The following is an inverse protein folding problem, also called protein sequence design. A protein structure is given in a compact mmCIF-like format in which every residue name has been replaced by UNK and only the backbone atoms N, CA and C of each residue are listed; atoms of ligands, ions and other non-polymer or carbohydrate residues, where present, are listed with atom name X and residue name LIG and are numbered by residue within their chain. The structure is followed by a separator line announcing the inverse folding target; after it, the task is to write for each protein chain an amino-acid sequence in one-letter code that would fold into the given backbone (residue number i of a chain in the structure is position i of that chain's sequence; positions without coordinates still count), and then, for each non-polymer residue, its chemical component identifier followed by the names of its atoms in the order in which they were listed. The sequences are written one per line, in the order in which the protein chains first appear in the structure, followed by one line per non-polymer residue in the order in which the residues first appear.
data_IF_381336192918
#
_entry.id   IF_381336192918
#
_cell.length_a   1.000
_cell.length_b   1.000
_cell.length_c   1.000
_cell.angle_alpha   90.00
_cell.angle_beta   90.00
_cell.angle_gamma   90.00
#
_symmetry.space_group_name_H-M   'P 1'
#
loop_
_entity.id
_entity.type
_entity.pdbx_description
1 polymer ?
#
# COMPACT_ATOMS: atom_id res chain seq x y z
N UNK A 1 4.70 -22.94 19.66
CA UNK A 1 4.77 -21.59 20.39
C UNK A 1 3.71 -20.60 19.66
N UNK A 2 2.57 -20.85 20.28
CA UNK A 2 1.46 -20.11 19.36
C UNK A 2 1.83 -18.37 19.31
N UNK A 3 1.93 -17.96 18.06
CA UNK A 3 2.10 -16.72 18.02
C UNK A 3 1.05 -16.23 18.59
N UNK A 4 1.14 -15.00 19.23
CA UNK A 4 -0.56 -14.10 19.76
C UNK A 4 0.00 -13.14 18.56
N UNK A 5 -0.80 -13.36 17.61
CA UNK A 5 -1.74 -12.05 16.59
C UNK A 5 -2.34 -10.89 17.86
N UNK A 6 -1.19 -9.80 18.07
CA UNK A 6 -1.93 -8.86 18.36
C UNK A 6 -3.14 -8.15 17.77
N UNK A 7 -4.25 -7.81 18.59
CA UNK A 7 -5.03 -7.00 17.86
C UNK A 7 -4.89 -5.88 16.50
N UNK A 8 -4.45 -4.77 17.22
CA UNK A 8 -3.38 -3.90 16.40
C UNK A 8 -3.07 -3.89 15.11
N UNK A 9 -2.17 -5.06 15.15
CA UNK A 9 -1.86 -5.44 13.64
C UNK A 9 -2.54 -6.00 12.30
N UNK A 10 -3.53 -6.72 13.45
CA UNK A 10 -5.05 -7.34 12.10
C UNK A 10 -5.69 -5.95 11.97
N UNK A 11 -6.32 -5.18 12.67
CA UNK A 11 -6.86 -3.97 12.75
C UNK A 11 -5.80 -3.38 11.48
N UNK A 12 -4.85 -3.17 11.67
CA UNK A 12 -3.73 -2.25 10.89
C UNK A 12 -3.79 -2.68 9.20
N UNK A 13 -3.78 -4.35 9.69
CA UNK A 13 -3.87 -4.75 8.30
C UNK A 13 -4.86 -5.01 7.46
N UNK A 14 -6.51 -4.98 8.06
CA UNK A 14 -7.68 -4.69 7.53
C UNK A 14 -7.43 -3.57 6.59
N UNK A 15 -7.07 -2.19 7.28
CA UNK A 15 -7.51 -0.82 7.39
C UNK A 15 -6.34 -0.64 5.76
N UNK A 16 -5.65 -1.58 5.66
CA UNK A 16 -4.69 -1.64 4.50
C UNK A 16 -5.04 -2.01 3.23
N UNK A 17 -5.80 -3.05 3.61
CA UNK A 17 -6.06 -4.29 2.75
C UNK A 17 -7.60 -2.87 2.15
N UNK A 18 -8.46 -2.32 3.41
CA UNK A 18 -9.59 -0.95 2.89
C UNK A 18 -8.94 -0.51 2.06
N UNK A 19 -7.82 -0.02 2.29
CA UNK A 19 -7.32 1.49 1.43
C UNK A 19 -6.84 1.10 0.00
N UNK A 20 -6.12 -0.52 0.07
CA UNK A 20 -5.75 -0.82 -1.29
C UNK A 20 -6.78 -0.87 -2.12
N UNK A 21 -8.31 -1.54 -1.87
CA UNK A 21 -9.76 -1.48 -2.38
C UNK A 21 -10.35 -0.34 -3.00
N UNK A 22 -9.84 0.75 -1.96
CA UNK A 22 -10.66 2.51 -2.27
C UNK A 22 -10.01 2.74 -3.06
N UNK A 23 -8.54 2.77 -3.37
CA UNK A 23 -7.48 3.35 -4.39
C UNK A 23 -7.62 2.41 -5.77
N UNK A 24 -8.15 1.61 -5.79
CA UNK A 24 -8.51 0.65 -6.73
C UNK A 24 -9.87 1.71 -7.49
N UNK A 25 -11.01 1.37 -6.76
CA UNK A 25 -12.18 2.26 -7.13
C UNK A 25 -12.29 3.67 -7.44
N UNK A 26 -11.40 4.65 -6.71
CA UNK A 26 -11.09 5.78 -6.89
C UNK A 26 -10.52 5.88 -8.35
N UNK A 27 -9.53 5.15 -8.71
CA UNK A 27 -8.99 5.09 -10.21
C UNK A 27 -9.47 4.74 -10.98
N UNK A 28 -10.65 3.52 -10.59
CA UNK A 28 -11.75 3.09 -11.93
C UNK A 28 -12.41 4.09 -12.16
N UNK A 29 -13.22 5.07 -10.71
CA UNK A 29 -14.46 6.52 -10.99
C UNK A 29 -13.46 7.02 -11.88
N UNK A 30 -12.27 7.47 -11.96
CA UNK A 30 -11.53 8.86 -12.54
C UNK A 30 -11.35 7.91 -14.09
N UNK A 31 -11.10 6.71 -13.83
CA UNK A 31 -10.92 6.52 -15.45
C UNK A 31 -12.13 6.59 -16.01
N UNK A 32 -13.08 5.70 -15.69
CA UNK A 32 -14.49 6.04 -16.09
C UNK A 32 -15.11 7.69 -16.77
N UNK A 33 -14.37 8.60 -16.41
CA UNK A 33 -15.13 10.05 -16.31
C UNK A 33 -13.99 10.46 -17.68
N UNK A 34 -14.84 10.84 -19.08
CA UNK A 34 -14.58 11.11 -19.77
C UNK A 34 -13.67 12.55 -20.33
N UNK A 35 -13.51 13.39 -18.86
CA UNK A 35 -12.35 14.34 -19.11
C UNK A 35 -11.25 14.03 -17.95
N UNK A 36 -11.41 12.64 -17.88
CA UNK A 36 -10.20 12.60 -16.42
C UNK A 36 -9.73 11.48 -17.59
N UNK A 37 -10.28 10.76 -18.11
CA UNK A 37 -9.66 9.69 -19.21
C UNK A 37 -8.85 10.40 -20.22
N UNK A 38 -8.82 11.41 -20.66
CA UNK A 38 -8.12 12.01 -21.28
C UNK A 38 -6.63 12.59 -20.88
N UNK A 39 -6.35 12.77 -19.68
CA UNK A 39 -5.55 13.14 -19.06
C UNK A 39 -4.64 12.05 -18.01
N UNK A 40 -5.52 10.85 -17.81
CA UNK A 40 -4.46 9.58 -17.47
C UNK A 40 -4.64 8.96 -18.02
N UNK A 41 -2.97 8.47 -18.61
CA UNK A 41 -2.52 7.15 -19.56
C UNK A 41 -3.28 6.37 -18.79
N UNK A 42 -3.46 5.09 -20.01
CA UNK A 42 -3.92 4.27 -19.65
C UNK A 42 -3.50 2.77 -18.87
N UNK A 43 -2.31 2.65 -18.89
CA UNK A 43 -1.12 2.46 -18.34
C UNK A 43 -0.98 2.32 -16.79
N UNK A 44 -1.90 3.47 -16.68
CA UNK A 44 -1.20 3.42 -15.02
C UNK A 44 -2.38 2.85 -14.43
N UNK A 45 -3.74 2.49 -14.69
CA UNK A 45 -4.97 1.71 -14.35
C UNK A 45 -4.18 0.10 -14.21
N UNK A 46 -3.45 -0.10 -15.18
CA UNK A 46 -3.08 -1.67 -14.93
C UNK A 46 -2.41 -1.47 -14.15
N UNK A 47 -1.11 -0.67 -13.72
CA UNK A 47 0.01 -0.59 -12.96
C UNK A 47 -0.75 -0.70 -11.50
N UNK A 48 -2.01 0.35 -11.54
CA UNK A 48 -2.16 0.37 -9.97
C UNK A 48 -3.12 -1.22 -9.34
N UNK A 49 -3.45 -1.87 -10.67
CA UNK A 49 -3.94 -3.29 -9.91
C UNK A 49 -2.77 -3.99 -9.90
N UNK A 50 -1.91 -3.88 -10.39
CA UNK A 50 -0.69 -4.47 -10.21
C UNK A 50 -0.38 -4.36 -8.87
N UNK A 51 -0.24 -3.15 -8.61
CA UNK A 51 0.70 -2.90 -7.41
C UNK A 51 -0.34 -2.84 -6.04
N UNK A 52 -1.85 -3.08 -6.61
CA UNK A 52 -2.88 -3.60 -5.10
C UNK A 52 -2.70 -5.03 -5.16
N UNK A 53 -2.02 -5.77 -6.12
CA UNK A 53 -2.03 -7.18 -6.15
C UNK A 53 -0.91 -7.23 -5.17
N UNK A 54 0.00 -6.71 -5.39
CA UNK A 54 1.63 -6.66 -4.36
C UNK A 54 1.37 -6.06 -3.23
N UNK A 55 0.10 -5.06 -3.18
CA UNK A 55 -0.37 -4.72 -1.94
C UNK A 55 -0.57 -5.85 -0.33
N UNK A 56 -1.54 -6.63 -1.53
CA UNK A 56 -2.21 -7.97 -0.87
C UNK A 56 -1.50 -9.00 -0.59
N UNK A 57 -0.73 -9.34 -1.05
CA UNK A 57 0.53 -10.40 -1.23
C UNK A 57 1.12 -10.05 0.01
N UNK A 58 1.73 -8.82 0.19
CA UNK A 58 2.84 -8.20 1.08
C UNK A 58 1.62 -8.10 2.70
N UNK A 59 0.40 -8.04 2.55
CA UNK A 59 -0.55 -8.01 3.96
C UNK A 59 -0.34 -9.49 4.10
N UNK A 60 -0.40 -10.62 3.18
CA UNK A 60 -0.51 -11.73 3.36
C UNK A 60 0.94 -12.22 3.73
N UNK A 61 1.89 -11.64 3.49
CA UNK A 61 3.69 -12.08 3.98
C UNK A 61 3.82 -11.49 5.24
N UNK A 62 3.43 -10.42 5.31
CA UNK A 62 2.94 -9.53 6.77
C UNK A 62 2.22 -10.96 8.11
N UNK A 63 1.29 -10.96 7.57
CA UNK A 63 0.41 -12.26 8.19
C UNK A 63 0.76 -13.03 8.57
N UNK A 64 1.36 -13.61 7.50
CA UNK A 64 2.34 -15.42 7.69
C UNK A 64 3.84 -15.26 8.46
N UNK A 65 3.83 -13.40 9.02
CA UNK A 65 5.67 -13.61 9.29
C UNK A 65 6.46 -13.36 8.39
N UNK A 66 6.24 -13.33 7.73
CA UNK A 66 7.40 -13.20 6.31
C UNK A 66 8.36 -11.87 6.40
N UNK A 67 9.68 -11.39 6.68
CA UNK A 67 10.03 -10.65 5.97
C UNK A 67 9.92 -10.30 4.82
N UNK A 68 9.87 -10.51 3.37
CA UNK A 68 9.49 -10.07 2.59
C UNK A 68 7.91 -9.61 2.12
N UNK A 69 7.41 -9.90 2.78
CA UNK A 69 5.77 -8.90 3.19
C UNK A 69 6.28 -7.63 3.65
N UNK A 70 7.20 -7.47 4.59
CA UNK A 70 7.16 -6.16 4.70
C UNK A 70 7.82 -5.12 3.76
N UNK A 71 9.16 -5.88 3.27
CA UNK A 71 10.37 -5.35 2.24
C UNK A 71 9.13 -4.96 0.41
N UNK A 72 8.43 -6.08 0.45
CA UNK A 72 7.33 -5.51 -0.94
C UNK A 72 6.07 -4.60 -0.59
N UNK A 73 5.84 -4.77 0.79
CA UNK A 73 5.15 -3.40 1.28
C UNK A 73 5.95 -1.88 1.14
N UNK A 74 7.19 -1.82 1.45
CA UNK A 74 7.13 -0.68 1.78
C UNK A 74 8.37 -0.42 -0.09
N UNK A 75 8.52 -1.52 -0.63
CA UNK A 75 9.15 -1.35 -2.50
C UNK A 75 7.96 -0.59 -2.69
N UNK A 76 6.55 -1.35 -2.31
CA UNK A 76 5.22 -1.00 -3.68
C UNK A 76 5.17 0.72 -2.97
N UNK A 77 5.21 1.14 -2.14
CA UNK A 77 5.11 2.73 -1.24
C UNK A 77 5.71 3.35 -2.13
N UNK A 78 7.16 2.80 -2.23
CA UNK A 78 8.36 3.88 -3.18
C UNK A 78 7.77 3.66 -4.40
N UNK A 79 7.48 3.08 -5.08
CA UNK A 79 7.40 2.81 -6.74
C UNK A 79 5.72 3.97 -7.13
N UNK A 80 4.47 3.61 -5.96
CA UNK A 80 4.13 4.32 -6.12
C UNK A 80 3.53 5.76 -6.31
N UNK A 81 4.79 6.07 -5.45
CA UNK A 81 4.93 7.35 -4.95
C UNK A 81 5.58 8.29 -6.14
N UNK A 82 6.48 7.49 -6.67
CA UNK A 82 7.35 7.88 -7.83
C UNK A 82 6.30 8.11 -9.09
N UNK A 83 5.81 7.19 -9.68
CA UNK A 83 4.89 6.88 -10.33
C UNK A 83 3.68 8.16 -10.19
N UNK A 84 3.25 8.09 -8.78
CA UNK A 84 2.56 9.62 -8.39
C UNK A 84 2.95 10.79 -9.16
N UNK A 85 4.75 11.26 -8.76
CA UNK A 85 5.37 12.43 -9.22
C UNK A 85 5.16 12.54 -10.59
N UNK A 86 6.19 11.59 -11.08
CA UNK A 86 6.01 11.36 -12.76
C UNK A 86 4.78 11.47 -13.63
N UNK A 87 3.73 11.54 -13.07
CA UNK A 87 2.48 11.49 -13.44
C UNK A 87 1.45 12.68 -13.10
N UNK A 88 2.07 13.63 -12.40
CA UNK A 88 1.70 14.75 -11.53
C UNK A 88 0.04 14.55 -10.91
N UNK A 89 -0.47 13.08 -10.78
CA UNK A 89 -1.35 12.92 -10.30
C UNK A 89 -1.44 13.27 -8.79
N UNK A 90 -0.58 13.05 -7.94
CA UNK A 90 -0.05 12.84 -6.71
C UNK A 90 -0.08 14.53 -6.24
N UNK A 91 -0.72 15.00 -4.83
CA UNK A 91 -0.39 15.97 -3.94
C UNK A 91 0.82 15.84 -3.50
N UNK A 92 2.07 16.71 -3.49
CA UNK A 92 3.15 16.88 -2.55
C UNK A 92 3.68 16.18 -1.23
N UNK A 93 1.98 16.69 -0.81
CA UNK A 93 1.95 16.85 1.02
C UNK A 93 1.22 15.35 1.21
N UNK A 94 0.39 14.89 0.46
CA UNK A 94 -0.22 13.23 0.35
C UNK A 94 1.00 12.24 0.29
N UNK A 95 1.84 12.25 -1.03
CA UNK A 95 3.15 12.14 -1.57
C UNK A 95 4.09 11.88 -0.04
N UNK A 96 4.33 13.06 0.71
CA UNK A 96 5.31 13.16 1.70
C UNK A 96 5.07 12.21 3.37
N UNK A 97 3.30 12.31 3.10
CA UNK A 97 2.60 11.94 4.12
C UNK A 97 2.57 10.47 3.82
N UNK A 98 2.54 9.45 2.90
CA UNK A 98 2.58 8.09 2.32
C UNK A 98 3.83 7.93 2.91
N UNK A 99 5.07 8.57 2.31
CA UNK A 99 6.28 8.12 2.78
C UNK A 99 7.03 8.05 3.62
N UNK A 100 6.09 8.72 4.78
CA UNK A 100 6.78 8.89 6.40
C UNK A 100 5.99 8.55 6.97
N UNK A 101 4.76 8.82 6.90
CA UNK A 101 3.77 8.31 8.05
C UNK A 101 3.57 6.55 7.91
N UNK A 102 3.66 6.75 7.17
CA UNK A 102 2.84 5.08 6.94
C UNK A 102 4.11 4.05 6.93
N UNK A 103 5.32 4.23 6.98
CA UNK A 103 6.50 3.33 6.98
C UNK A 103 6.79 3.37 8.47
N UNK A 104 6.32 4.50 8.98
CA UNK A 104 6.58 4.57 10.72
C UNK A 104 5.27 4.26 10.99
N UNK A 105 4.08 4.08 11.31
CA UNK A 105 3.04 3.47 11.33
C UNK A 105 3.07 1.99 11.37
N UNK A 106 3.76 1.57 10.22
CA UNK A 106 4.08 0.28 10.17
C UNK A 106 5.52 -0.18 11.23
N UNK A 107 6.17 0.58 11.50
CA UNK A 107 7.46 -0.11 12.21
C UNK A 107 6.92 0.13 13.26
N UNK A 108 5.91 1.49 14.14
CA UNK A 108 5.37 1.38 15.49
C UNK A 108 4.63 -0.10 15.88
N UNK A 109 4.02 -0.32 14.90
CA UNK A 109 2.90 -1.51 14.98
C UNK A 109 3.94 -3.19 14.90
N UNK A 110 5.22 -2.95 14.27
CA UNK A 110 5.73 -4.05 13.98
C UNK A 110 6.48 -4.21 14.68
N UNK A 111 7.03 -3.16 16.07
CA UNK A 111 8.40 -3.55 16.67
C UNK A 111 8.48 -4.04 17.73
N UNK A 112 7.41 -4.51 18.44
CA UNK A 112 6.95 -5.23 19.53
C UNK A 112 7.26 -6.76 18.81
N UNK A 113 7.08 -7.09 18.05
CA UNK A 113 7.21 -8.39 17.25
C UNK A 113 8.07 -8.30 16.11
N UNK A 114 8.81 -7.81 15.64
CA UNK A 114 10.08 -8.12 15.08
C UNK A 114 11.01 -9.10 15.41
N UNK A 115 10.72 -9.53 16.09
CA UNK A 115 11.98 -10.89 16.62
C UNK A 115 11.24 -11.77 16.34
N UNK A 116 9.86 -12.11 15.91
CA UNK A 116 9.23 -13.29 15.16
C UNK A 116 8.88 -13.54 13.63
N UNK A 117 9.26 -12.17 13.02
CA UNK A 117 9.62 -12.49 11.71
C UNK A 117 10.79 -13.47 11.31
N UNK A 118 10.82 -14.39 9.96
CA UNK A 118 11.32 -15.22 9.37
C UNK A 118 12.27 -14.52 8.20
#
# INVERSE_FOLDING_TARGET
MERERGGCLTVYLIVLAAAAGLGIVSILGLASNPRSAEVIPSWIVIFVVVLAIVQIASVVGIWSWKTWGIMALAASMIISNLVQIFTGLGSLAMNIVQLVVQPLLLFVVLRDKMHEFD
#
